data_IF_757518878232
#
_entry.id   IF_757518878232
#
_cell.length_a   1.000
_cell.length_b   1.000
_cell.length_c   1.000
_cell.angle_alpha   90.00
_cell.angle_beta   90.00
_cell.angle_gamma   90.00
#
_symmetry.space_group_name_H-M   'P 1'
#
loop_
_entity.id
_entity.type
_entity.pdbx_description
1 polymer ?
#
# COMPACT_ATOMS: atom_id res chain seq x y z
N UNK A 1 11.27 -14.70 -9.50
CA UNK A 1 9.66 -14.65 -9.85
C UNK A 1 9.84 -12.93 -9.95
N UNK A 2 9.67 -12.62 -11.16
CA UNK A 2 9.38 -11.22 -11.68
C UNK A 2 7.63 -10.57 -11.43
N UNK A 3 7.81 -9.45 -11.13
CA UNK A 3 6.58 -8.84 -10.58
C UNK A 3 5.65 -8.83 -12.31
N UNK A 4 4.59 -8.84 -12.55
CA UNK A 4 3.86 -8.90 -13.82
C UNK A 4 2.38 -7.75 -13.68
N UNK A 5 2.92 -6.70 -14.16
CA UNK A 5 1.77 -5.62 -13.81
C UNK A 5 1.31 -5.28 -15.68
N UNK A 6 -0.05 -6.04 -15.59
CA UNK A 6 -0.78 -6.00 -16.82
C UNK A 6 -1.49 -4.30 -16.78
N UNK A 7 -2.14 -3.79 -15.82
CA UNK A 7 -2.49 -2.43 -16.24
C UNK A 7 -2.78 -1.92 -14.83
N UNK A 8 -2.20 -0.06 -14.59
CA UNK A 8 -1.84 1.00 -14.25
C UNK A 8 -3.06 1.49 -13.86
N UNK A 9 -3.83 1.65 -12.73
CA UNK A 9 -4.86 2.82 -12.53
C UNK A 9 -4.57 4.07 -11.82
N UNK A 10 -3.89 4.93 -12.18
CA UNK A 10 -3.30 6.50 -11.18
C UNK A 10 -4.65 6.82 -10.73
N UNK A 11 -4.46 7.41 -9.80
CA UNK A 11 -5.51 8.59 -8.86
C UNK A 11 -5.10 9.96 -9.66
N UNK A 12 -6.22 10.38 -10.08
CA UNK A 12 -6.35 11.84 -10.45
C UNK A 12 -5.27 12.76 -10.00
N UNK A 13 -5.40 12.66 -8.45
CA UNK A 13 -4.66 13.85 -7.71
C UNK A 13 -3.00 13.12 -7.87
N UNK A 14 -2.91 11.51 -7.51
CA UNK A 14 -1.70 10.75 -7.98
C UNK A 14 -0.82 11.40 -9.03
N UNK A 15 -1.64 11.65 -10.29
CA UNK A 15 -0.87 11.69 -11.61
C UNK A 15 0.41 12.56 -11.92
N UNK A 16 0.55 13.55 -11.30
CA UNK A 16 1.36 14.91 -11.50
C UNK A 16 2.65 14.56 -10.52
N UNK A 17 2.29 13.30 -9.39
CA UNK A 17 3.35 13.41 -8.54
C UNK A 17 4.39 12.87 -8.93
N UNK A 18 5.92 13.53 -8.28
CA UNK A 18 7.12 12.21 -9.23
C UNK A 18 7.42 10.95 -8.99
N UNK A 19 6.97 11.16 -8.07
CA UNK A 19 7.15 9.32 -7.48
C UNK A 19 6.01 8.41 -8.94
N UNK A 20 4.90 8.86 -9.27
CA UNK A 20 3.90 8.36 -10.35
C UNK A 20 4.99 8.37 -11.27
N UNK A 21 5.17 9.53 -11.82
CA UNK A 21 6.07 9.53 -13.15
C UNK A 21 7.11 8.86 -13.57
N UNK A 22 7.57 8.78 -12.36
CA UNK A 22 9.06 7.66 -12.21
C UNK A 22 8.60 6.28 -12.61
N UNK A 23 7.41 5.96 -12.04
CA UNK A 23 6.75 4.13 -11.75
C UNK A 23 6.36 4.33 -13.55
N UNK A 24 5.95 5.30 -13.74
CA UNK A 24 5.04 5.21 -15.10
C UNK A 24 6.21 4.99 -16.59
N UNK A 25 7.76 5.75 -15.92
CA UNK A 25 8.60 5.84 -16.90
C UNK A 25 9.36 4.13 -16.63
N UNK A 26 9.29 3.53 -15.49
CA UNK A 26 9.78 2.11 -15.06
C UNK A 26 9.39 1.37 -15.93
N UNK A 27 7.48 1.47 -15.73
CA UNK A 27 6.71 0.39 -16.45
C UNK A 27 6.40 0.93 -17.66
N UNK A 28 7.23 1.83 -18.73
CA UNK A 28 6.72 1.78 -20.14
C UNK A 28 6.65 1.19 -20.84
N UNK A 29 5.38 0.49 -21.32
CA UNK A 29 4.52 -0.27 -22.14
C UNK A 29 3.56 -1.26 -21.75
N UNK A 30 2.84 -0.62 -20.07
CA UNK A 30 2.54 -1.02 -19.64
C UNK A 30 1.24 0.14 -19.46
N UNK A 31 0.19 -0.39 -20.05
CA UNK A 31 -0.50 -0.17 -19.83
C UNK A 31 -1.51 1.27 -18.97
N UNK A 32 -1.84 2.60 -18.90
CA UNK A 32 -2.38 2.98 -17.54
C UNK A 32 -3.28 3.83 -18.07
N UNK A 33 -4.51 3.98 -17.06
CA UNK A 33 -5.72 4.95 -17.14
C UNK A 33 -5.71 5.67 -15.42
N UNK A 34 -6.09 6.99 -15.82
CA UNK A 34 -6.18 7.49 -14.96
C UNK A 34 -7.95 7.43 -14.25
N UNK A 35 -8.45 7.61 -12.77
CA UNK A 35 -9.79 7.28 -12.25
C UNK A 35 -9.79 7.65 -11.19
N UNK A 36 -10.81 8.02 -10.61
CA UNK A 36 -11.05 8.29 -9.00
C UNK A 36 -11.03 7.10 -8.26
N UNK A 37 -10.17 6.55 -7.40
CA UNK A 37 -10.11 5.49 -6.49
C UNK A 37 -11.05 5.30 -5.74
N UNK A 38 -11.78 6.49 -5.12
CA UNK A 38 -12.78 5.97 -3.98
C UNK A 38 -13.95 5.53 -4.84
N UNK A 39 -14.11 5.01 -5.85
CA UNK A 39 -15.32 3.75 -6.39
C UNK A 39 -14.81 2.65 -5.85
N UNK A 40 -15.93 2.23 -5.11
CA UNK A 40 -16.25 0.72 -4.57
C UNK A 40 -15.78 -0.42 -5.65
N UNK A 41 -15.11 -1.27 -5.69
CA UNK A 41 -15.18 -2.08 -6.52
C UNK A 41 -16.11 -3.08 -6.05
N UNK A 42 -17.41 -3.21 -6.71
CA UNK A 42 -18.31 -3.47 -7.05
C UNK A 42 -19.27 -4.83 -7.52
N UNK A 43 -17.70 -5.62 -8.10
CA UNK A 43 -17.47 -6.65 -8.49
C UNK A 43 -17.40 -8.21 -7.86
N UNK A 44 -17.27 -8.94 -8.23
CA UNK A 44 -16.09 -10.50 -7.42
C UNK A 44 -15.08 -10.18 -7.36
N UNK A 45 -14.17 -10.17 -6.67
CA UNK A 45 -12.99 -10.53 -6.11
C UNK A 45 -12.39 -11.35 -7.33
N UNK A 46 -11.77 -11.45 -8.57
CA UNK A 46 -11.12 -12.49 -9.14
C UNK A 46 -9.89 -12.04 -8.52
N UNK A 47 -8.99 -13.79 -8.24
CA UNK A 47 -7.64 -13.48 -8.63
C UNK A 47 -6.85 -13.27 -9.77
N UNK A 48 -7.43 -12.67 -10.88
CA UNK A 48 -7.05 -11.95 -12.18
C UNK A 48 -5.98 -10.72 -12.20
N UNK A 49 -6.99 -10.18 -11.08
CA UNK A 49 -7.21 -8.68 -10.92
C UNK A 49 -5.67 -8.76 -9.94
N UNK A 50 -5.24 -9.33 -9.80
CA UNK A 50 -3.61 -9.08 -9.14
C UNK A 50 -2.26 -8.44 -9.50
N UNK A 51 -3.01 -8.33 -11.11
CA UNK A 51 -1.69 -8.20 -11.77
C UNK A 51 -2.08 -6.00 -12.19
N UNK A 52 -3.19 -5.94 -11.54
CA UNK A 52 -3.22 -4.78 -11.61
C UNK A 52 -2.62 -3.79 -9.98
N UNK A 53 -1.78 -2.82 -10.91
CA UNK A 53 -0.96 -2.10 -10.21
C UNK A 53 -1.72 -0.03 -9.91
N UNK A 54 -1.90 -0.06 -8.40
CA UNK A 54 -2.62 1.13 -8.53
C UNK A 54 -1.57 2.57 -7.53
N UNK A 55 -1.96 3.37 -8.61
CA UNK A 55 -0.76 4.44 -7.54
C UNK A 55 -2.03 5.94 -7.07
N UNK A 56 -1.88 5.48 -5.77
CA UNK A 56 -2.60 6.50 -4.94
C UNK A 56 -1.65 7.49 -4.32
N UNK A 57 -2.31 8.35 -3.44
CA UNK A 57 -2.17 8.72 -2.07
C UNK A 57 -2.61 7.91 -0.89
N UNK A 58 -2.04 7.94 -0.22
CA UNK A 58 -2.52 6.76 1.21
C UNK A 58 -2.94 8.20 2.32
N UNK A 59 -4.69 8.03 1.96
CA UNK A 59 -4.57 9.60 3.25
C UNK A 59 -5.10 8.44 4.54
N UNK A 60 -4.75 7.04 4.97
CA UNK A 60 -4.12 7.00 6.50
C UNK A 60 -3.28 7.21 7.56
N UNK A 61 -3.22 7.10 8.75
CA UNK A 61 -2.08 7.26 9.16
C UNK A 61 -0.49 6.51 8.50
N UNK A 62 -0.04 7.16 8.27
CA UNK A 62 1.15 6.40 7.77
C UNK A 62 2.28 5.48 8.57
N UNK A 63 2.41 5.57 9.80
CA UNK A 63 3.06 5.21 10.96
C UNK A 63 2.10 4.92 12.11
N UNK A 64 1.56 3.59 12.46
CA UNK A 64 0.05 3.30 13.56
C UNK A 64 0.82 2.02 13.97
N UNK A 65 0.22 1.53 15.60
CA UNK A 65 0.26 0.72 16.14
C UNK A 65 -0.48 -0.65 15.34
N UNK A 66 0.20 -1.93 15.58
CA UNK A 66 -0.38 -2.84 14.61
C UNK A 66 -1.69 -3.05 15.35
N UNK A 67 -2.39 -3.36 14.52
CA UNK A 67 -4.25 -3.76 15.30
C UNK A 67 -4.19 -4.38 16.65
N UNK A 68 -3.28 -5.44 16.54
CA UNK A 68 -2.95 -6.70 17.49
C UNK A 68 -4.42 -7.66 17.43
N UNK A 69 -3.95 -8.52 18.56
CA UNK A 69 -4.86 -9.76 18.57
C UNK A 69 -6.26 -9.20 19.75
N UNK A 70 -6.98 -9.74 20.00
CA UNK A 70 -8.16 -9.31 20.57
C UNK A 70 -7.29 -10.53 22.07
N UNK A 71 -7.50 -9.54 23.25
CA UNK A 71 -6.98 -10.41 24.50
C UNK A 71 -5.65 -10.79 24.65
N UNK A 72 -4.56 -10.30 23.78
CA UNK A 72 -3.62 -10.68 23.69
C UNK A 72 -2.40 -9.39 24.31
N UNK A 73 -0.93 -9.62 24.78
CA UNK A 73 -0.19 -8.37 25.23
C UNK A 73 0.23 -8.01 24.01
N UNK A 74 -0.05 -6.68 23.32
CA UNK A 74 0.58 -5.89 22.54
C UNK A 74 1.99 -5.74 22.71
N UNK A 75 2.90 -6.50 21.57
CA UNK A 75 4.51 -5.94 21.60
C UNK A 75 4.83 -4.75 21.59
N UNK A 76 3.68 -3.91 20.58
CA UNK A 76 4.06 -2.64 20.60
C UNK A 76 4.37 -1.97 19.26
N UNK A 77 4.55 -3.61 18.45
CA UNK A 77 5.14 -2.90 16.77
C UNK A 77 4.20 -2.28 15.84
N UNK A 78 4.84 -1.40 15.44
CA UNK A 78 4.41 -0.13 14.61
C UNK A 78 4.07 -1.30 13.07
N UNK A 79 3.22 -0.29 12.58
CA UNK A 79 2.69 -0.70 11.10
C UNK A 79 3.88 0.95 10.43
N UNK A 80 4.13 0.85 9.53
CA UNK A 80 4.37 2.10 8.28
C UNK A 80 3.93 1.26 7.02
N UNK A 81 2.90 2.38 6.64
CA UNK A 81 2.65 1.68 5.64
C UNK A 81 2.52 2.33 4.00
N UNK A 82 4.15 1.51 3.45
CA UNK A 82 4.40 2.34 2.30
C UNK A 82 3.40 1.61 1.09
N UNK A 83 2.85 0.60 0.73
CA UNK A 83 1.59 0.22 0.39
C UNK A 83 0.38 -0.60 0.77
N UNK A 84 -0.22 -1.35 -0.19
CA UNK A 84 -1.42 -2.16 0.31
C UNK A 84 -1.80 -3.04 -0.42
N UNK A 85 -2.38 -4.28 -0.17
CA UNK A 85 -2.79 -5.75 -0.93
C UNK A 85 -1.40 -5.92 -1.46
N UNK A 86 -1.73 -7.43 -2.32
CA UNK A 86 -0.39 -8.14 -2.35
C UNK A 86 -0.97 -8.31 -4.15
N UNK A 87 0.48 -8.76 -5.06
CA UNK A 87 0.68 -9.42 -6.20
C UNK A 87 -0.17 -11.01 -6.29
N UNK A 88 0.45 -11.64 -4.90
CA UNK A 88 0.22 -13.02 -4.72
C UNK A 88 -1.13 -13.38 -5.13
N UNK A 89 -0.75 -14.76 -5.50
CA UNK A 89 -1.97 -15.51 -6.03
C UNK A 89 -2.75 -16.48 -4.49
N UNK A 90 -2.22 -16.12 -3.31
CA UNK A 90 -2.30 -17.46 -2.19
C UNK A 90 -3.69 -17.58 -1.84
N UNK A 91 -3.73 -18.66 -1.95
CA UNK A 91 -5.62 -19.55 -1.31
C UNK A 91 -5.48 -19.40 0.31
N UNK A 92 -4.41 -18.83 0.89
CA UNK A 92 -4.73 -18.55 2.14
C UNK A 92 -4.21 -17.35 2.88
N UNK A 93 -4.34 -16.31 1.35
CA UNK A 93 -4.02 -15.25 2.24
C UNK A 93 -5.45 -14.67 3.31
N UNK A 94 -4.70 -14.07 4.00
CA UNK A 94 -5.84 -13.33 5.31
C UNK A 94 -6.48 -12.17 4.58
N UNK A 95 -5.34 -11.13 3.61
CA UNK A 95 -5.58 -9.56 3.09
C UNK A 95 -7.05 -9.70 2.39
N UNK A 96 -7.11 -11.02 2.18
CA UNK A 96 -8.68 -11.35 0.76
C UNK A 96 -9.81 -11.13 1.62
N UNK A 97 -10.00 -11.18 3.17
CA UNK A 97 -10.62 -10.34 3.91
C UNK A 97 -10.42 -9.23 4.42
N UNK A 98 -9.62 -8.74 4.29
CA UNK A 98 -9.22 -6.83 4.68
C UNK A 98 -9.77 -5.82 3.44
N UNK A 99 -9.59 -6.49 2.33
CA UNK A 99 -9.00 -5.59 1.08
C UNK A 99 -10.67 -5.99 0.24
N UNK A 100 -11.37 -5.22 0.10
CA UNK A 100 -12.45 -5.34 -0.78
C UNK A 100 -12.06 -4.35 -2.56
N UNK A 101 -10.86 -4.06 -2.35
CA UNK A 101 -10.62 -3.61 -3.87
C UNK A 101 -9.14 -4.69 -4.66
N UNK A 102 -9.87 -5.16 -5.51
CA UNK A 102 -8.27 -5.71 -6.10
C UNK A 102 -7.30 -4.73 -6.57
N UNK A 103 -5.89 -5.62 -6.50
CA UNK A 103 -4.55 -4.67 -6.90
C UNK A 103 -3.76 -4.41 -6.13
N UNK A 104 -2.23 -4.42 -6.32
CA UNK A 104 -0.99 -3.80 -5.44
C UNK A 104 -1.53 -2.76 -5.35
N UNK A 105 -1.39 -1.73 -4.28
CA UNK A 105 -1.48 -0.31 -4.01
C UNK A 105 -0.08 0.29 -4.02
N UNK A 106 0.42 1.27 -4.56
CA UNK A 106 1.59 2.18 -4.53
C UNK A 106 1.02 3.33 -3.30
N UNK A 107 1.41 3.83 -2.50
CA UNK A 107 1.39 4.92 -1.64
C UNK A 107 2.62 5.97 -2.61
N UNK A 108 2.18 7.13 -3.43
CA UNK A 108 3.31 7.64 -4.44
C UNK A 108 4.07 8.62 -3.19
N UNK A 109 3.51 8.80 -2.39
CA UNK A 109 4.23 10.01 -1.13
C UNK A 109 4.92 9.52 -0.27
N UNK A 110 5.47 7.97 0.03
CA UNK A 110 6.06 7.59 0.47
C UNK A 110 7.34 8.29 1.26
N UNK A 111 8.23 8.75 0.39
CA UNK A 111 9.19 9.84 0.70
C UNK A 111 9.03 10.67 1.80
N UNK A 112 7.59 11.59 1.80
CA UNK A 112 7.29 12.43 2.15
C UNK A 112 6.52 11.91 3.42
N UNK A 113 5.79 10.77 3.34
CA UNK A 113 5.44 10.96 4.46
C UNK A 113 6.11 9.51 5.81
N UNK A 114 7.24 9.07 4.96
CA UNK A 114 8.23 8.55 5.74
C UNK A 114 8.91 9.72 6.84
N UNK A 115 8.87 10.90 6.06
CA UNK A 115 9.97 11.91 6.84
C UNK A 115 8.81 12.33 8.54
N UNK A 116 7.92 12.10 8.27
CA UNK A 116 6.76 12.41 9.29
C UNK A 116 6.91 11.13 10.64
N UNK A 117 6.85 10.22 9.61
CA UNK A 117 7.32 8.96 10.27
C UNK A 117 8.23 8.79 11.13
N UNK A 118 9.80 9.51 11.09
CA UNK A 118 10.89 9.49 11.22
C UNK A 118 10.86 10.75 12.27
N UNK A 119 10.31 11.58 12.48
CA UNK A 119 9.64 12.59 13.26
C UNK A 119 9.46 12.22 14.19
N UNK A 120 8.29 11.45 14.23
CA UNK A 120 7.89 11.05 15.48
C UNK A 120 8.98 10.09 16.48
N UNK A 121 9.40 9.20 15.93
CA UNK A 121 10.27 8.48 16.30
C UNK A 121 11.31 9.14 16.98
N UNK A 122 12.38 9.93 16.54
CA UNK A 122 13.41 10.99 16.86
C UNK A 122 12.50 12.05 18.38
N UNK A 123 10.83 12.16 18.28
CA UNK A 123 10.60 12.73 19.65
C UNK A 123 10.87 11.92 20.30
N UNK A 124 10.94 10.45 20.66
CA UNK A 124 10.83 9.77 21.71
C UNK A 124 11.85 9.03 21.99
N UNK A 125 13.11 10.10 22.15
CA UNK A 125 14.50 9.19 22.64
C UNK A 125 14.57 8.19 23.58
N UNK A 126 13.94 7.63 24.42
CA UNK A 126 13.89 6.65 25.70
C UNK A 126 13.68 5.86 24.48
N UNK A 127 12.98 5.50 23.79
CA UNK A 127 11.93 4.52 23.28
C UNK A 127 12.55 3.57 21.97
N UNK A 128 12.19 2.68 22.21
CA UNK A 128 12.62 1.87 20.97
C UNK A 128 11.28 1.32 20.26
N UNK A 129 11.55 1.64 18.98
CA UNK A 129 10.68 1.64 18.19
C UNK A 129 10.58 0.16 17.40
N UNK A 130 9.96 -0.90 16.94
CA UNK A 130 9.93 -1.59 16.43
C UNK A 130 8.59 -1.63 15.18
N UNK A 131 9.06 -1.25 13.70
CA UNK A 131 8.36 -0.77 13.21
C UNK A 131 8.54 -2.07 11.82
N UNK A 132 7.66 -2.20 11.32
CA UNK A 132 7.65 -3.12 9.64
C UNK A 132 6.54 -2.31 8.62
N UNK A 133 6.46 -2.92 7.49
CA UNK A 133 5.90 -2.83 5.95
C UNK A 133 4.86 -3.59 5.60
N UNK A 134 5.58 -4.80 6.09
CA UNK A 134 4.86 -6.19 5.76
C UNK A 134 3.26 -6.71 6.31
N UNK A 135 2.65 -5.63 7.43
CA UNK A 135 1.40 -6.64 7.85
C UNK A 135 -0.03 -6.39 6.73
N UNK A 136 0.57 -5.62 6.05
CA UNK A 136 -0.94 -5.40 4.51
C UNK A 136 -0.25 -5.14 3.10
N UNK A 137 0.75 -5.91 3.19
CA UNK A 137 1.29 -6.02 1.65
C UNK A 137 2.54 -6.69 1.95
N UNK A 138 2.85 -7.58 0.39
CA UNK A 138 4.09 -8.07 0.24
C UNK A 138 5.16 -7.41 -1.05
#
# INVERSE_FOLDING_TARGET
>A
MTLRVDEILVARDALRHPETQRILECLKGTPHRVADIEEPFRGAYDPGEKRLLRLEFYRGAFLKPCPGTRNYICCGYQVLTPAANCPLGCTYCILQAYFNRPGLRICVIFREALDGALAVIDNELDRVFRVGTGEFTD
#
